data_IF_678336085192
#
_entry.id   IF_678336085192
#
_cell.length_a   1.000
_cell.length_b   1.000
_cell.length_c   1.000
_cell.angle_alpha   90.00
_cell.angle_beta   90.00
_cell.angle_gamma   90.00
#
_symmetry.space_group_name_H-M   'P 1'
#
loop_
_entity.id
_entity.type
_entity.pdbx_description
1 polymer ?
#
# COMPACT_ATOMS: atom_id res chain seq x y z
N UNK A 1 -54.79 -0.44 0.99
CA UNK A 1 -53.73 -1.51 2.03
C UNK A 1 -53.78 -2.30 0.23
N UNK A 2 -52.68 -2.27 -0.06
CA UNK A 2 -51.92 -2.49 -1.50
C UNK A 2 -51.60 -4.08 -1.02
N UNK A 3 -52.34 -5.62 -0.88
CA UNK A 3 -52.24 -6.95 -1.13
C UNK A 3 -50.76 -7.59 -1.78
N UNK A 4 -49.84 -7.24 -0.84
CA UNK A 4 -48.32 -8.18 -1.24
C UNK A 4 -49.24 -9.35 -1.54
N UNK A 5 -49.79 -9.98 -2.79
CA UNK A 5 -49.37 -11.04 -3.02
C UNK A 5 -48.14 -12.04 -2.59
N UNK A 6 -48.75 -13.44 -1.72
CA UNK A 6 -47.84 -14.45 -1.76
C UNK A 6 -46.65 -14.89 -2.58
N UNK A 7 -47.43 -14.12 -3.94
CA UNK A 7 -46.51 -14.77 -5.32
C UNK A 7 -45.62 -13.63 -5.53
N UNK A 8 -45.57 -12.34 -4.83
CA UNK A 8 -44.74 -11.46 -5.51
C UNK A 8 -43.64 -11.56 -4.49
N UNK A 9 -44.04 -11.78 -3.44
CA UNK A 9 -42.92 -12.21 -2.11
C UNK A 9 -41.93 -13.11 -2.76
N UNK A 10 -42.65 -14.20 -3.42
CA UNK A 10 -41.69 -15.33 -3.77
C UNK A 10 -40.80 -15.58 -4.84
N UNK A 11 -41.35 -14.35 -5.78
CA UNK A 11 -40.62 -13.47 -6.76
C UNK A 11 -39.15 -12.92 -6.96
N UNK A 12 -39.44 -12.38 -5.50
CA UNK A 12 -38.81 -11.43 -4.94
C UNK A 12 -37.61 -12.04 -4.21
N UNK A 13 -37.68 -13.26 -3.64
CA UNK A 13 -37.04 -14.09 -2.52
C UNK A 13 -35.99 -14.53 -4.38
N UNK A 14 -37.14 -15.35 -5.44
CA UNK A 14 -35.94 -16.04 -6.33
C UNK A 14 -35.03 -15.33 -6.79
N UNK A 15 -35.62 -13.84 -6.97
CA UNK A 15 -34.45 -12.84 -7.76
C UNK A 15 -33.25 -12.45 -6.92
N UNK A 16 -33.34 -12.75 -5.37
CA UNK A 16 -32.72 -12.13 -4.70
C UNK A 16 -31.38 -13.26 -4.95
N UNK A 17 -32.07 -14.75 -4.39
CA UNK A 17 -31.27 -15.74 -4.21
C UNK A 17 -30.45 -16.06 -5.80
N UNK A 18 -30.89 -15.43 -6.88
CA UNK A 18 -30.18 -15.35 -8.49
C UNK A 18 -29.06 -14.37 -8.22
N UNK A 19 -29.25 -13.22 -7.77
CA UNK A 19 -28.31 -12.19 -7.89
C UNK A 19 -27.32 -12.48 -7.09
N UNK A 20 -27.58 -12.68 -5.83
CA UNK A 20 -26.31 -13.56 -4.71
C UNK A 20 -25.76 -14.69 -5.27
N UNK A 21 -25.92 -15.40 -6.38
CA UNK A 21 -25.44 -16.42 -6.51
C UNK A 21 -24.59 -16.30 -7.97
N UNK A 22 -24.80 -15.51 -8.96
CA UNK A 22 -24.36 -14.84 -9.84
C UNK A 22 -23.37 -14.11 -9.13
N UNK A 23 -23.48 -12.95 -8.36
CA UNK A 23 -22.15 -12.00 -7.48
C UNK A 23 -21.32 -13.07 -7.24
N UNK A 24 -21.37 -14.15 -6.74
CA UNK A 24 -20.69 -14.75 -6.20
C UNK A 24 -19.72 -15.89 -7.26
N UNK A 25 -20.08 -16.53 -8.54
CA UNK A 25 -19.96 -16.87 -9.46
C UNK A 25 -18.74 -15.87 -10.35
N UNK A 26 -19.26 -14.52 -10.29
CA UNK A 26 -18.01 -13.57 -10.66
C UNK A 26 -17.15 -13.26 -9.99
N UNK A 27 -16.99 -13.63 -8.57
CA UNK A 27 -15.81 -13.30 -7.60
C UNK A 27 -14.83 -14.51 -8.04
N UNK A 28 -15.40 -15.59 -7.97
CA UNK A 28 -14.58 -17.07 -8.61
C UNK A 28 -14.06 -17.11 -9.95
N UNK A 29 -14.41 -16.39 -11.01
CA UNK A 29 -14.66 -16.06 -11.97
C UNK A 29 -13.19 -15.04 -12.38
N UNK A 30 -13.24 -14.02 -11.39
CA UNK A 30 -11.61 -12.81 -10.90
C UNK A 30 -10.80 -13.57 -10.05
N UNK A 31 -10.68 -14.63 -9.26
CA UNK A 31 -10.14 -15.67 -8.76
C UNK A 31 -9.38 -16.18 -9.64
N UNK A 32 -9.75 -16.43 -10.73
CA UNK A 32 -9.33 -18.21 -11.64
C UNK A 32 -8.94 -17.61 -12.96
N UNK A 33 -9.32 -16.26 -13.28
CA UNK A 33 -7.93 -15.48 -14.37
C UNK A 33 -6.46 -15.60 -14.04
N UNK A 34 -5.26 -15.74 -14.54
CA UNK A 34 -4.17 -15.65 -13.93
C UNK A 34 -4.09 -14.12 -14.75
N UNK A 35 -3.65 -13.37 -13.55
CA UNK A 35 -3.28 -11.85 -14.17
C UNK A 35 -1.88 -12.23 -14.53
N UNK A 36 -1.81 -11.47 -16.12
CA UNK A 36 -0.49 -11.79 -17.04
C UNK A 36 0.52 -10.74 -15.81
N UNK A 37 1.37 -11.26 -15.33
CA UNK A 37 2.75 -10.56 -14.70
C UNK A 37 3.19 -9.72 -15.62
N UNK A 38 2.84 -8.28 -15.72
CA UNK A 38 3.66 -7.24 -16.48
C UNK A 38 5.12 -7.50 -16.37
N UNK A 39 5.89 -7.43 -16.95
CA UNK A 39 7.59 -7.83 -17.13
C UNK A 39 7.73 -6.08 -16.99
N UNK A 40 8.71 -6.12 -15.90
CA UNK A 40 9.34 -4.75 -15.12
C UNK A 40 10.05 -3.97 -16.01
N UNK A 41 9.48 -3.14 -16.97
CA UNK A 41 10.56 -2.17 -17.69
C UNK A 41 11.37 -1.20 -16.75
N UNK A 42 12.49 -1.37 -17.31
CA UNK A 42 13.32 -0.31 -16.73
C UNK A 42 13.16 1.24 -16.15
N UNK A 43 13.23 1.42 -14.60
CA UNK A 43 12.65 3.00 -14.41
C UNK A 43 14.10 4.09 -15.42
N UNK A 44 13.10 5.16 -16.15
CA UNK A 44 14.09 6.45 -16.52
C UNK A 44 14.00 7.53 -15.52
N UNK A 45 15.04 7.81 -15.05
CA UNK A 45 14.89 9.22 -14.48
C UNK A 45 14.06 10.05 -14.55
N UNK A 46 12.99 10.14 -15.83
CA UNK A 46 11.85 10.64 -15.92
C UNK A 46 10.52 10.59 -15.01
N UNK A 47 10.42 9.27 -14.90
CA UNK A 47 9.19 9.21 -14.09
C UNK A 47 9.16 9.38 -12.64
N UNK A 48 10.46 10.06 -12.31
CA UNK A 48 10.60 10.36 -10.81
C UNK A 48 11.23 12.21 -10.84
N UNK A 49 10.34 12.59 -11.54
CA UNK A 49 10.17 14.59 -11.41
C UNK A 49 9.80 14.56 -10.62
N UNK A 50 9.74 15.63 -9.31
CA UNK A 50 9.32 15.64 -8.60
C UNK A 50 8.13 16.79 -8.30
N UNK A 51 7.14 16.60 -7.61
CA UNK A 51 5.87 17.14 -8.13
C UNK A 51 5.36 18.35 -8.02
N UNK A 52 6.63 19.31 -7.68
CA UNK A 52 6.65 20.70 -7.30
C UNK A 52 6.27 21.25 -8.28
N UNK A 53 6.43 21.11 -9.65
CA UNK A 53 6.42 21.75 -10.62
C UNK A 53 5.07 21.24 -11.57
N UNK A 54 4.06 20.26 -11.22
CA UNK A 54 3.61 20.30 -11.77
C UNK A 54 2.22 20.00 -11.52
N UNK A 55 1.61 21.24 -12.10
CA UNK A 55 -0.01 22.12 -11.55
C UNK A 55 -0.95 20.47 -10.96
N UNK A 56 -1.72 20.94 -9.86
CA UNK A 56 -2.49 20.68 -9.06
C UNK A 56 -3.50 19.50 -9.57
N UNK A 57 -3.29 18.29 -10.28
CA UNK A 57 -3.76 17.12 -10.80
C UNK A 57 -3.80 15.69 -10.33
N UNK A 58 -2.31 15.18 -9.93
CA UNK A 58 -2.06 14.20 -9.37
C UNK A 58 -1.18 14.30 -7.79
N UNK A 59 -1.86 14.73 -7.25
CA UNK A 59 -1.63 14.37 -5.56
C UNK A 59 -2.39 13.13 -4.62
N UNK A 60 -1.76 12.60 -4.29
CA UNK A 60 -1.68 11.19 -4.12
C UNK A 60 -2.98 10.66 -4.11
N UNK A 61 -3.51 9.75 -5.47
CA UNK A 61 -5.09 9.54 -6.18
C UNK A 61 -5.01 8.61 -4.90
N UNK A 62 -4.48 8.00 -3.68
CA UNK A 62 -5.56 7.49 -2.71
C UNK A 62 -6.17 8.08 -2.01
N UNK A 63 -7.49 7.25 -1.26
CA UNK A 63 -8.43 7.84 -0.67
C UNK A 63 -7.70 8.24 1.04
N UNK A 64 -7.79 9.43 1.17
CA UNK A 64 -7.73 9.57 2.56
C UNK A 64 -8.98 9.75 3.61
N UNK A 65 -8.35 9.58 4.95
CA UNK A 65 -9.36 9.99 6.01
C UNK A 65 -9.89 11.61 5.81
N UNK A 66 -10.63 12.04 5.32
CA UNK A 66 -11.20 13.69 5.92
C UNK A 66 -10.88 14.14 4.78
N UNK A 67 -9.80 13.76 3.34
CA UNK A 67 -9.32 14.05 2.56
C UNK A 67 -7.75 15.27 3.08
N UNK A 68 -6.88 14.25 3.98
CA UNK A 68 -5.63 15.01 4.54
C UNK A 68 -4.47 14.36 3.92
N UNK A 69 -4.47 13.33 2.92
CA UNK A 69 -3.11 13.01 2.79
C UNK A 69 -2.01 12.94 3.13
N UNK A 70 -2.31 12.10 4.39
CA UNK A 70 -1.45 12.18 5.83
C UNK A 70 -0.05 11.16 5.23
N UNK A 71 0.40 11.52 3.69
CA UNK A 71 1.66 10.33 3.54
C UNK A 71 2.87 11.23 3.00
N UNK A 72 4.09 11.16 3.33
CA UNK A 72 5.13 11.41 2.48
C UNK A 72 5.88 10.82 1.79
N UNK A 73 6.21 10.62 0.46
CA UNK A 73 7.53 9.53 -0.53
C UNK A 73 8.79 10.61 -0.17
N UNK A 74 9.52 9.79 0.57
CA UNK A 74 10.95 10.00 0.34
C UNK A 74 11.35 9.26 -0.67
N UNK A 75 12.07 10.09 -1.45
CA UNK A 75 12.79 9.50 -2.59
C UNK A 75 14.32 9.66 -2.45
N UNK A 76 14.87 8.35 -2.31
CA UNK A 76 16.64 8.62 -1.83
C UNK A 76 17.13 8.04 -3.01
N UNK A 77 18.34 8.52 -3.92
CA UNK A 77 18.92 8.07 -5.03
C UNK A 77 20.92 7.92 -4.37
N UNK A 78 20.88 9.27 -3.59
CA UNK A 78 22.15 9.45 -3.21
C UNK A 78 22.75 8.08 -2.79
N UNK A 79 23.95 7.78 -3.20
CA UNK A 79 24.42 6.04 -2.15
C UNK A 79 25.25 6.46 -1.54
N UNK A 80 26.25 7.77 -1.01
CA UNK A 80 25.99 7.68 0.63
C UNK A 80 24.88 7.59 1.29
N UNK A 81 23.58 8.47 1.52
CA UNK A 81 22.23 8.49 2.19
C UNK A 81 22.39 6.51 2.04
N UNK A 82 22.16 6.15 0.66
CA UNK A 82 21.64 4.67 0.91
C UNK A 82 22.14 4.25 1.54
N UNK A 83 23.68 4.29 2.27
CA UNK A 83 24.71 3.22 2.46
C UNK A 83 24.22 3.42 4.10
N UNK A 84 24.18 4.54 4.44
CA UNK A 84 23.77 5.14 5.80
C UNK A 84 22.24 4.56 6.31
N UNK A 85 21.51 4.34 5.30
CA UNK A 85 20.26 3.64 5.56
C UNK A 85 20.86 2.51 6.12
N UNK A 86 21.56 1.73 4.82
CA UNK A 86 21.84 0.46 5.48
C UNK A 86 22.03 -0.06 6.41
N UNK A 87 23.24 1.07 6.65
CA UNK A 87 24.16 0.74 8.11
C UNK A 87 22.87 0.53 9.59
N UNK A 88 21.89 1.59 9.39
CA UNK A 88 20.90 1.77 10.12
C UNK A 88 20.43 0.58 10.50
N UNK A 89 19.46 0.12 9.41
CA UNK A 89 18.70 -1.02 9.32
C UNK A 89 19.67 -2.24 9.48
N UNK A 90 20.38 -3.06 9.19
CA UNK A 90 20.96 -3.89 9.54
C UNK A 90 21.69 -4.20 10.92
N UNK A 91 22.19 -3.08 11.26
CA UNK A 91 22.37 -3.17 13.20
C UNK A 91 21.01 -3.53 13.69
N UNK A 92 19.78 -2.50 13.57
CA UNK A 92 19.02 -2.83 14.32
C UNK A 92 18.31 -4.05 13.81
N UNK A 93 18.18 -4.87 12.61
CA UNK A 93 17.74 -6.20 12.10
C UNK A 93 18.10 -7.07 13.02
N UNK A 94 19.50 -6.52 13.44
CA UNK A 94 20.54 -7.88 14.28
C UNK A 94 20.18 -7.90 15.20
N UNK A 95 19.92 -7.03 15.92
CA UNK A 95 19.24 -6.69 17.65
C UNK A 95 17.75 -7.54 17.48
N UNK A 96 17.01 -7.15 16.44
CA UNK A 96 15.48 -7.89 15.95
C UNK A 96 15.84 -9.33 16.09
N UNK A 97 16.58 -9.78 15.06
CA UNK A 97 16.57 -11.79 14.99
C UNK A 97 17.23 -12.12 16.54
N UNK A 98 18.27 -11.17 16.75
CA UNK A 98 18.62 -11.71 18.19
C UNK A 98 17.72 -11.73 19.42
N UNK A 99 16.86 -10.73 20.13
CA UNK A 99 16.28 -10.32 20.92
C UNK A 99 14.70 -9.99 21.05
N UNK A 100 14.43 -9.37 19.79
CA UNK A 100 13.00 -8.16 19.48
C UNK A 100 12.18 -9.53 19.07
N UNK A 101 12.27 -10.21 18.18
CA UNK A 101 11.14 -11.12 17.58
C UNK A 101 10.92 -11.92 18.27
N UNK A 102 11.62 -12.71 19.02
CA UNK A 102 11.55 -14.37 19.49
C UNK A 102 11.64 -15.31 18.59
N UNK A 103 11.46 -16.35 19.27
CA UNK A 103 11.54 -17.77 18.49
C UNK A 103 10.63 -17.80 17.19
N UNK A 104 9.10 -17.94 17.81
CA UNK A 104 8.24 -17.79 16.90
C UNK A 104 7.82 -17.35 15.76
N UNK A 105 8.51 -15.78 16.03
CA UNK A 105 8.62 -15.24 14.93
C UNK A 105 9.64 -15.82 13.62
N UNK A 106 10.87 -15.77 14.72
CA UNK A 106 12.28 -15.93 13.52
C UNK A 106 12.30 -17.31 13.03
N UNK A 107 11.64 -18.21 14.01
CA UNK A 107 11.13 -19.47 13.33
C UNK A 107 9.90 -19.53 11.92
N UNK A 108 9.13 -18.44 11.99
CA UNK A 108 8.33 -18.44 10.73
C UNK A 108 9.01 -17.34 10.24
N UNK A 109 10.07 -16.76 9.96
CA UNK A 109 10.90 -16.01 8.77
C UNK A 109 11.91 -17.04 8.58
N UNK A 110 12.06 -18.24 8.78
CA UNK A 110 13.13 -19.07 8.06
C UNK A 110 12.50 -19.53 6.60
N UNK A 111 11.58 -19.80 6.31
CA UNK A 111 10.52 -19.71 5.10
C UNK A 111 11.18 -19.06 3.86
N UNK A 112 11.31 -17.41 4.15
CA UNK A 112 12.23 -16.48 3.61
C UNK A 112 13.18 -16.60 3.06
N UNK A 113 13.70 -17.56 4.02
CA UNK A 113 15.66 -16.75 3.86
C UNK A 113 15.97 -15.84 3.99
N UNK A 114 15.22 -14.76 5.07
CA UNK A 114 15.96 -13.25 5.59
C UNK A 114 16.81 -13.59 6.64
N UNK A 115 17.21 -12.37 6.42
CA UNK A 115 18.41 -12.30 7.41
C UNK A 115 18.75 -11.26 7.99
N UNK A 116 19.83 -10.60 8.43
CA UNK A 116 20.30 -8.82 9.06
C UNK A 116 20.73 -8.17 7.99
N UNK A 117 21.16 -8.99 6.96
CA UNK A 117 22.22 -7.98 5.33
C UNK A 117 21.06 -7.61 4.41
N UNK A 118 20.98 -6.63 4.65
CA UNK A 118 20.12 -5.64 3.46
C UNK A 118 20.94 -5.25 2.26
N UNK A 119 21.35 -6.04 1.38
CA UNK A 119 22.32 -5.61 0.10
C UNK A 119 21.67 -4.59 -0.67
N UNK A 120 20.31 -5.30 -0.90
CA UNK A 120 19.47 -4.48 -1.77
C UNK A 120 19.54 -2.86 -1.45
N UNK A 121 19.55 -2.55 -0.47
CA UNK A 121 19.76 -1.24 -0.11
C UNK A 121 20.58 0.02 -0.47
N UNK A 122 22.26 -0.60 -1.23
CA UNK A 122 22.56 -0.01 -2.02
C UNK A 122 23.04 -0.37 -3.30
N UNK A 123 22.37 -1.40 -3.67
CA UNK A 123 22.50 -1.61 -4.89
C UNK A 123 20.85 -1.76 -5.70
N UNK A 124 20.15 -1.39 -5.02
CA UNK A 124 18.88 -1.06 -5.32
C UNK A 124 19.23 0.94 -6.30
N UNK A 125 18.92 1.35 -7.10
CA UNK A 125 18.60 2.46 -7.75
C UNK A 125 18.20 3.62 -7.10
N UNK A 126 16.98 3.15 -6.63
CA UNK A 126 16.12 4.02 -5.58
C UNK A 126 15.50 3.05 -4.30
N UNK A 127 15.37 4.25 -3.26
CA UNK A 127 14.84 3.70 -2.48
C UNK A 127 13.66 4.67 -2.01
N UNK A 128 12.37 4.70 -1.94
CA UNK A 128 11.03 4.80 -1.34
C UNK A 128 10.98 4.96 -0.12
N UNK A 129 11.23 5.94 0.92
CA UNK A 129 10.28 6.00 2.20
C UNK A 129 9.57 6.60 2.10
N UNK A 130 8.14 5.81 2.49
CA UNK A 130 6.98 5.96 2.95
C UNK A 130 6.79 6.33 4.39
N UNK A 131 6.54 7.62 4.72
CA UNK A 131 6.11 8.40 6.18
C UNK A 131 4.84 8.68 6.64
N UNK A 132 4.08 7.99 7.63
CA UNK A 132 2.62 8.56 7.99
C UNK A 132 2.64 9.77 8.42
N UNK A 133 2.21 10.72 7.67
CA UNK A 133 1.85 12.21 9.05
C UNK A 133 0.86 11.53 9.87
N UNK A 134 1.40 11.58 11.19
CA UNK A 134 0.71 11.39 12.73
C UNK A 134 -0.85 12.85 12.85
N UNK A 135 -0.26 14.23 12.60
CA UNK A 135 -0.86 14.66 12.23
C UNK A 135 -0.57 15.88 11.02
N UNK A 136 -1.10 16.90 10.91
CA UNK A 136 -0.25 17.41 9.55
C UNK A 136 -0.71 19.01 10.36
N UNK A 137 -0.13 20.55 9.87
CA UNK A 137 -0.49 21.83 10.35
C UNK A 137 -1.05 22.67 9.04
N UNK A 138 -2.20 23.18 9.60
CA UNK A 138 -2.55 24.34 8.69
C UNK A 138 -2.14 25.24 8.37
N UNK A 139 -2.36 26.21 7.47
CA UNK A 139 -1.45 27.22 7.22
C UNK A 139 -1.06 28.54 8.13
N UNK A 140 -2.67 28.48 9.33
CA UNK A 140 -2.00 29.48 10.38
C UNK A 140 -1.20 28.69 11.53
N UNK A 141 -0.63 27.19 11.35
CA UNK A 141 0.10 26.37 12.45
C UNK A 141 -0.61 25.74 13.46
N UNK A 142 -1.77 25.78 13.33
CA UNK A 142 -2.82 24.65 13.92
C UNK A 142 -2.58 23.79 13.32
N UNK A 143 -2.79 22.78 14.24
CA UNK A 143 -2.24 21.08 14.51
C UNK A 143 -4.25 21.01 13.52
N UNK A 144 -3.29 19.98 12.19
CA UNK A 144 -4.76 19.43 11.90
C UNK A 144 -4.56 17.87 12.02
N UNK A 145 -5.72 17.42 13.07
CA UNK A 145 -5.65 16.00 13.10
C UNK A 145 -6.55 15.30 11.48
N UNK A 146 -5.44 14.15 11.26
CA UNK A 146 -5.95 12.70 10.52
C UNK A 146 -6.21 11.77 11.30
N UNK A 147 -7.36 11.54 10.58
CA UNK A 147 -8.25 10.54 10.89
C UNK A 147 -7.34 9.27 9.97
N UNK A 148 -7.85 8.19 10.28
CA UNK A 148 -6.89 6.88 10.42
C UNK A 148 -5.90 7.20 8.85
N UNK A 149 -4.87 7.72 9.51
CA UNK A 149 -4.18 7.79 8.74
C UNK A 149 -3.09 6.81 8.14
N UNK A 150 -2.58 6.04 9.05
CA UNK A 150 -1.98 4.17 9.19
C UNK A 150 -2.92 4.02 8.18
N UNK A 151 -4.23 3.62 7.86
CA UNK A 151 -5.07 2.77 6.76
C UNK A 151 -4.87 3.55 5.29
N UNK A 152 -5.07 4.91 5.40
CA UNK A 152 -4.67 5.93 4.15
C UNK A 152 -3.33 6.10 3.94
N UNK A 153 -1.71 6.02 4.23
CA UNK A 153 -0.97 5.79 3.79
C UNK A 153 -1.02 4.32 3.32
N UNK A 154 -0.98 3.04 3.60
CA UNK A 154 -1.31 1.66 3.43
C UNK A 154 -2.07 1.52 2.28
N UNK A 155 -3.14 2.31 2.18
CA UNK A 155 -4.25 2.16 0.60
C UNK A 155 -3.08 3.10 -0.42
N UNK A 156 -2.14 4.50 0.09
CA UNK A 156 -1.44 4.69 -0.74
C UNK A 156 -0.27 3.49 -1.09
N UNK A 157 0.14 3.15 -0.45
CA UNK A 157 1.33 2.02 -0.49
C UNK A 157 1.23 1.06 -1.14
N UNK A 158 0.12 0.63 -1.12
CA UNK A 158 -0.83 -0.60 -2.53
C UNK A 158 -1.34 -0.03 -3.68
N UNK A 159 -1.82 1.23 -4.01
CA UNK A 159 -1.45 1.52 -5.15
C UNK A 159 0.09 2.25 -5.96
N UNK A 160 1.03 2.66 -4.80
CA UNK A 160 1.87 2.63 -5.58
C UNK A 160 2.91 1.42 -5.60
N UNK A 161 2.72 0.15 -4.88
CA UNK A 161 3.14 -1.35 -5.32
C UNK A 161 2.05 -1.34 -6.70
N UNK A 162 0.91 -1.29 -7.01
CA UNK A 162 0.47 -1.49 -8.01
C UNK A 162 1.02 -0.68 -9.82
N UNK A 163 1.23 0.93 -8.99
CA UNK A 163 1.94 1.26 -10.35
C UNK A 163 2.90 0.88 -10.88
N UNK A 164 3.92 0.24 -9.59
CA UNK A 164 5.55 -0.15 -9.51
C UNK A 164 5.70 -1.27 -10.92
N UNK A 165 4.16 -2.10 -10.58
CA UNK A 165 3.93 -3.79 -11.10
C UNK A 165 3.82 -3.23 -13.21
N UNK A 166 3.48 -2.22 -13.46
CA UNK A 166 3.09 -1.88 -14.75
C UNK A 166 4.20 -1.77 -15.75
#
# INVERSE_FOLDING_TARGET
MLFLTPVLVAVVCILIVWIFKNADRSIEKRKREPRARAEARPWVDEDLRDSTDLHQAEEGTAPSGAHTEPWTFVVVKDPDVKHKIREIIEEEEEINYRRRMGDRWVTDLKKLRTNWIKEYLDTAPVLILIFKQVHGFAANGKKKVHYYSEISVSISCGLLLAALQV
#
